data_IF_663709892081
#
_entry.id   IF_663709892081
#
_cell.length_a   1.000
_cell.length_b   1.000
_cell.length_c   1.000
_cell.angle_alpha   90.00
_cell.angle_beta   90.00
_cell.angle_gamma   90.00
#
_symmetry.space_group_name_H-M   'P 1'
#
loop_
_entity.id
_entity.type
_entity.pdbx_description
1 polymer ?
#
# COMPACT_ATOMS: atom_id res chain seq x y z
N UNK A 1 2.15 1.43 23.36
CA UNK A 1 1.61 1.87 22.12
C UNK A 1 2.19 2.98 21.47
N UNK A 2 3.20 3.13 20.41
CA UNK A 2 3.94 4.36 19.80
C UNK A 2 2.34 5.37 19.32
N UNK A 3 2.79 6.71 20.07
CA UNK A 3 1.88 7.84 19.18
C UNK A 3 2.04 8.16 17.91
N UNK A 4 3.04 7.83 17.14
CA UNK A 4 3.67 8.22 15.67
C UNK A 4 3.16 7.09 14.72
N UNK A 5 2.77 6.99 13.77
CA UNK A 5 2.06 6.19 12.58
C UNK A 5 3.75 5.67 11.88
N UNK A 6 4.57 6.79 11.61
CA UNK A 6 6.11 6.24 11.28
C UNK A 6 6.85 7.35 12.09
N UNK A 7 8.10 6.55 12.07
CA UNK A 7 9.35 7.34 12.93
C UNK A 7 9.92 8.64 12.26
N UNK A 8 10.41 9.40 13.40
CA UNK A 8 10.48 11.06 12.34
C UNK A 8 11.13 10.65 11.18
N UNK A 9 12.51 9.99 10.87
CA UNK A 9 13.76 9.57 10.27
C UNK A 9 12.71 8.93 9.17
N UNK A 10 11.93 8.35 8.89
CA UNK A 10 11.49 7.83 8.13
C UNK A 10 10.33 8.60 7.13
N UNK A 11 9.84 9.49 8.46
CA UNK A 11 8.96 10.84 7.86
C UNK A 11 9.91 11.57 6.92
N UNK A 12 11.02 12.35 7.57
CA UNK A 12 11.68 12.78 6.65
C UNK A 12 12.48 12.36 5.32
N UNK A 13 13.26 11.31 5.67
CA UNK A 13 13.47 10.84 4.26
C UNK A 13 12.21 10.30 2.98
N UNK A 14 11.00 10.45 3.32
CA UNK A 14 10.12 10.32 2.71
C UNK A 14 9.31 11.46 2.21
N UNK A 15 9.80 12.95 3.07
CA UNK A 15 8.98 14.42 2.80
C UNK A 15 7.80 14.28 3.39
N UNK A 16 7.33 13.10 3.90
CA UNK A 16 5.86 12.92 4.41
C UNK A 16 5.47 13.96 5.69
N UNK A 17 4.35 14.28 5.72
CA UNK A 17 3.68 15.22 6.80
C UNK A 17 3.60 14.48 8.17
N UNK A 18 3.33 14.55 9.66
CA UNK A 18 2.73 13.86 10.25
C UNK A 18 1.37 13.64 9.92
N UNK A 19 0.72 12.79 10.14
CA UNK A 19 -0.43 12.26 10.34
C UNK A 19 -0.88 11.76 11.92
N UNK A 20 -2.34 11.97 12.05
CA UNK A 20 -3.15 11.30 13.56
C UNK A 20 -2.98 9.90 13.15
N UNK A 21 -3.23 9.50 14.28
CA UNK A 21 -3.40 7.75 14.24
C UNK A 21 -4.53 7.03 13.43
N UNK A 22 -5.82 7.54 13.55
CA UNK A 22 -7.25 7.54 12.63
C UNK A 22 -6.75 7.64 11.19
N UNK A 23 -5.75 8.31 10.64
CA UNK A 23 -5.13 8.69 9.40
C UNK A 23 -4.27 8.50 9.01
N UNK A 24 -3.91 6.66 8.65
CA UNK A 24 -2.94 6.05 8.23
C UNK A 24 -2.71 6.64 6.51
N UNK A 25 -1.56 6.86 6.19
CA UNK A 25 -0.79 7.13 5.23
C UNK A 25 -1.32 6.31 3.86
N UNK A 26 -1.97 6.81 2.84
CA UNK A 26 -2.81 6.40 1.92
C UNK A 26 -1.77 6.33 0.77
N UNK A 27 -1.63 4.90 -0.08
CA UNK A 27 -1.15 4.55 -1.03
C UNK A 27 -1.62 4.27 -1.94
N UNK A 28 -1.40 5.03 -3.32
CA UNK A 28 -2.69 5.07 -4.32
C UNK A 28 -1.72 3.52 -5.57
N UNK A 29 -2.30 3.26 -6.08
CA UNK A 29 -1.84 2.18 -7.17
C UNK A 29 -1.79 2.64 -8.41
N UNK A 30 -0.78 3.05 -9.21
CA UNK A 30 -0.51 3.09 -10.82
C UNK A 30 0.17 2.20 -11.37
N UNK A 31 -1.10 1.32 -12.19
CA UNK A 31 0.03 0.21 -13.01
C UNK A 31 0.45 0.22 -14.48
N UNK A 32 1.73 0.25 -14.33
CA UNK A 32 2.54 0.93 -15.54
C UNK A 32 2.59 -0.69 -16.55
N UNK A 33 1.41 -1.43 -16.36
CA UNK A 33 1.44 -2.49 -17.55
C UNK A 33 0.70 -2.26 -18.46
N UNK A 34 0.55 -3.12 -19.51
CA UNK A 34 0.00 -3.24 -20.98
C UNK A 34 -1.40 -3.62 -20.73
N UNK A 35 -1.69 -4.13 -19.83
CA UNK A 35 -2.70 -5.27 -18.74
C UNK A 35 -3.33 -5.16 -18.22
N UNK A 36 -3.62 -3.98 -17.64
CA UNK A 36 -4.77 -3.72 -16.14
C UNK A 36 -6.07 -3.94 -16.79
N UNK A 37 -6.34 -5.21 -16.51
CA UNK A 37 -8.05 -5.14 -16.35
C UNK A 37 -8.73 -4.13 -16.16
N UNK A 38 -8.66 -3.03 -15.47
CA UNK A 38 -8.99 -2.01 -15.39
C UNK A 38 -9.14 -0.92 -16.54
N UNK A 39 -8.83 -1.47 -17.97
CA UNK A 39 -8.72 -0.64 -19.18
C UNK A 39 -9.22 -1.21 -20.23
N UNK A 40 -10.65 -0.84 -20.36
CA UNK A 40 -11.15 -0.99 -21.41
C UNK A 40 -10.57 -0.58 -23.01
N UNK A 41 -9.85 0.49 -22.96
CA UNK A 41 -9.06 1.37 -23.81
C UNK A 41 -7.55 1.15 -24.43
N UNK A 42 -7.29 -0.38 -24.09
CA UNK A 42 -6.00 0.17 -24.35
C UNK A 42 -4.99 0.48 -23.65
N UNK A 43 -3.87 0.47 -24.69
CA UNK A 43 -2.11 0.74 -23.57
C UNK A 43 -2.41 2.49 -23.08
N UNK A 44 -2.69 2.40 -22.08
CA UNK A 44 -2.23 3.98 -21.22
C UNK A 44 -1.04 4.29 -21.41
N UNK A 45 -1.01 5.61 -22.10
CA UNK A 45 0.20 6.31 -21.94
C UNK A 45 0.93 6.92 -20.58
N UNK A 46 2.24 7.11 -20.71
CA UNK A 46 3.03 8.09 -19.32
C UNK A 46 1.75 9.21 -19.10
N UNK A 47 1.26 9.88 -20.02
CA UNK A 47 0.72 11.29 -19.13
C UNK A 47 -0.43 10.38 -19.18
N UNK A 48 -1.17 9.40 -19.60
CA UNK A 48 -2.69 8.91 -18.29
C UNK A 48 -2.24 8.26 -17.33
N UNK A 49 -0.95 8.12 -17.17
CA UNK A 49 -0.47 7.64 -15.84
C UNK A 49 -0.48 8.56 -14.73
N UNK A 50 0.44 9.44 -15.41
CA UNK A 50 0.64 10.92 -14.44
C UNK A 50 -1.06 11.59 -14.17
N UNK A 51 -1.48 11.52 -14.86
CA UNK A 51 -3.21 12.34 -14.76
C UNK A 51 -3.49 11.28 -13.64
N UNK A 52 -3.73 10.25 -13.83
CA UNK A 52 -4.22 9.02 -12.65
C UNK A 52 -3.34 9.40 -11.37
N UNK A 53 -2.06 9.09 -11.20
CA UNK A 53 -1.35 9.87 -9.94
C UNK A 53 -1.46 11.07 -9.37
N UNK A 54 -1.87 12.13 -10.52
CA UNK A 54 -2.44 13.48 -10.25
C UNK A 54 -3.80 13.71 -9.30
N UNK A 55 -4.53 12.77 -10.32
CA UNK A 55 -6.10 12.70 -9.59
C UNK A 55 -5.75 11.87 -8.15
N UNK A 56 -5.14 10.57 -7.66
CA UNK A 56 -4.94 9.85 -6.82
C UNK A 56 -4.88 10.89 -5.98
N UNK A 57 -3.20 12.18 -5.96
CA UNK A 57 -2.89 12.98 -4.95
C UNK A 57 -4.09 13.75 -4.70
N UNK A 58 -4.48 14.48 -5.52
CA UNK A 58 -5.88 15.17 -5.17
C UNK A 58 -6.69 14.64 -4.24
N UNK A 59 -6.99 13.64 -4.47
CA UNK A 59 -8.04 12.92 -4.11
C UNK A 59 -7.69 12.40 -2.37
N UNK A 60 -6.08 12.85 -2.05
CA UNK A 60 -5.74 12.68 -0.49
C UNK A 60 -4.56 11.28 -0.33
N UNK A 61 -4.11 11.05 -1.60
CA UNK A 61 -3.10 9.87 -1.63
C UNK A 61 -1.43 10.76 -1.21
N UNK A 62 -0.67 9.94 0.16
CA UNK A 62 0.31 10.63 0.05
C UNK A 62 1.45 9.83 -0.11
N UNK A 63 1.42 8.75 -0.71
CA UNK A 63 2.28 7.91 -1.60
C UNK A 63 1.60 7.32 -3.27
N UNK A 64 2.25 6.97 -4.20
CA UNK A 64 1.84 6.76 -5.51
C UNK A 64 2.88 5.31 -5.17
N UNK A 65 2.72 4.17 -5.65
CA UNK A 65 3.07 3.13 -6.10
C UNK A 65 2.82 2.52 -6.96
N UNK A 66 4.29 2.45 -7.82
CA UNK A 66 4.29 2.44 -9.41
C UNK A 66 4.45 0.52 -9.82
N UNK A 67 3.77 0.09 -10.25
CA UNK A 67 4.03 -1.80 -10.43
C UNK A 67 4.08 -1.72 -12.09
N UNK A 68 5.14 -2.25 -12.56
CA UNK A 68 5.87 -2.68 -14.21
C UNK A 68 4.69 -3.91 -14.42
N UNK A 69 5.20 -4.65 -13.48
CA UNK A 69 4.39 -6.26 -13.79
C UNK A 69 2.80 -6.73 -12.88
N UNK A 70 2.34 -7.21 -13.45
CA UNK A 70 0.94 -7.49 -12.83
C UNK A 70 1.14 -8.69 -11.62
N UNK A 71 0.45 -8.33 -10.63
CA UNK A 71 0.35 -9.22 -9.77
C UNK A 71 -0.73 -10.74 -9.65
N UNK A 72 -0.64 -10.65 -10.98
CA UNK A 72 -1.95 -12.02 -11.54
C UNK A 72 -0.96 -13.00 -11.84
N UNK A 73 -1.42 -14.13 -10.98
CA UNK A 73 -0.52 -15.32 -10.92
C UNK A 73 -0.53 -16.28 -12.57
N UNK A 74 0.42 -17.07 -13.02
CA UNK A 74 -0.29 -17.90 -14.49
C UNK A 74 -0.04 -17.06 -15.36
N UNK A 75 1.17 -16.02 -15.34
CA UNK A 75 1.46 -15.08 -16.44
C UNK A 75 3.28 -15.09 -15.98
N UNK A 76 3.73 -15.19 -17.03
CA UNK A 76 5.23 -15.20 -17.00
C UNK A 76 5.76 -14.13 -16.34
N UNK A 77 6.66 -13.89 -15.51
CA UNK A 77 7.64 -13.13 -15.05
C UNK A 77 7.79 -12.08 -16.40
N UNK A 78 7.75 -10.82 -16.27
CA UNK A 78 8.28 -9.90 -16.89
C UNK A 78 9.81 -9.79 -17.23
N UNK A 79 10.26 -9.65 -18.29
CA UNK A 79 11.83 -9.45 -18.24
C UNK A 79 12.07 -8.26 -17.32
N UNK A 80 13.50 -8.15 -17.01
CA UNK A 80 14.03 -6.64 -16.19
C UNK A 80 13.98 -5.40 -16.86
N UNK A 81 14.47 -5.78 -18.18
CA UNK A 81 14.30 -4.53 -19.36
C UNK A 81 13.23 -3.82 -19.52
N UNK A 82 12.41 -4.74 -20.02
CA UNK A 82 10.95 -4.75 -20.16
C UNK A 82 10.24 -3.82 -18.85
N UNK A 83 10.68 -4.19 -17.76
CA UNK A 83 9.81 -3.55 -16.40
C UNK A 83 10.63 -2.65 -16.54
N UNK A 84 11.88 -2.28 -16.04
CA UNK A 84 12.54 -0.91 -16.26
C UNK A 84 12.05 -0.25 -17.50
N UNK A 85 11.89 -0.28 -18.51
CA UNK A 85 10.91 0.80 -19.46
C UNK A 85 9.53 1.11 -19.46
N UNK A 86 9.10 0.24 -18.51
CA UNK A 86 7.54 0.81 -18.07
C UNK A 86 7.32 1.64 -17.04
N UNK A 87 8.44 1.32 -16.15
CA UNK A 87 8.32 1.96 -14.61
C UNK A 87 8.73 3.17 -14.91
N UNK A 88 10.27 3.39 -15.65
CA UNK A 88 11.12 4.66 -15.08
C UNK A 88 10.94 5.96 -15.72
N UNK A 89 10.21 5.73 -16.76
CA UNK A 89 9.54 6.95 -17.61
C UNK A 89 8.22 7.52 -16.34
N UNK A 90 7.43 6.74 -15.93
CA UNK A 90 6.29 6.76 -15.29
C UNK A 90 6.65 7.50 -13.72
N UNK A 91 7.79 6.95 -13.17
CA UNK A 91 8.13 7.40 -12.11
C UNK A 91 8.61 8.54 -12.13
N UNK A 92 9.54 9.14 -13.29
CA UNK A 92 10.27 10.06 -13.23
C UNK A 92 9.05 10.88 -13.61
N UNK A 93 8.56 10.73 -14.34
CA UNK A 93 7.11 11.99 -14.44
C UNK A 93 6.62 12.47 -12.84
N UNK A 94 5.95 11.30 -12.14
CA UNK A 94 5.19 11.38 -11.32
C UNK A 94 6.11 11.88 -10.12
N UNK A 95 7.52 11.77 -9.72
CA UNK A 95 8.35 12.50 -8.78
C UNK A 95 8.52 13.94 -9.20
N UNK A 96 8.08 14.10 -10.22
CA UNK A 96 8.35 16.25 -10.56
C UNK A 96 6.88 16.66 -10.48
N UNK A 97 6.16 16.16 -9.63
CA UNK A 97 4.50 16.30 -9.24
C UNK A 97 4.80 16.59 -7.64
N UNK A 98 4.38 18.20 -7.32
CA UNK A 98 4.11 18.29 -5.99
C UNK A 98 3.46 17.57 -5.21
N UNK A 99 4.41 17.16 -3.55
CA UNK A 99 3.69 16.54 -2.90
C UNK A 99 4.21 14.95 -2.80
N UNK A 100 4.47 14.65 -4.18
CA UNK A 100 4.85 12.74 -4.69
C UNK A 100 5.30 12.22 -3.91
N UNK A 101 5.35 11.48 -3.10
CA UNK A 101 5.56 10.20 -2.51
C UNK A 101 6.33 9.02 -3.28
N UNK A 102 7.06 8.38 -4.32
CA UNK A 102 7.12 7.22 -5.41
C UNK A 102 7.56 6.14 -4.64
N UNK A 103 6.75 5.29 -4.66
CA UNK A 103 6.98 3.36 -4.32
C UNK A 103 7.35 2.93 -5.65
N UNK A 104 8.07 2.12 -5.67
CA UNK A 104 8.07 1.01 -6.63
C UNK A 104 7.59 -0.19 -6.64
N UNK A 105 6.81 -1.00 -6.75
CA UNK A 105 6.24 -2.69 -6.37
C UNK A 105 7.02 -3.12 -7.75
N UNK A 106 8.09 -3.55 -6.78
CA UNK A 106 9.03 -5.09 -7.66
C UNK A 106 9.60 -5.50 -6.79
N UNK A 107 9.93 -7.21 -7.39
CA UNK A 107 10.89 -7.62 -6.61
C UNK A 107 12.46 -8.23 -7.22
N UNK A 108 12.63 -6.95 -7.88
CA UNK A 108 13.91 -7.24 -9.16
C UNK A 108 14.70 -6.45 -9.01
N UNK A 109 16.28 -6.49 -8.05
CA UNK A 109 17.06 -5.55 -7.99
C UNK A 109 17.46 -4.84 -8.60
N UNK A 110 17.64 -5.22 -9.80
CA UNK A 110 17.73 -4.27 -11.16
C UNK A 110 16.88 -3.58 -11.39
N UNK A 111 15.64 -3.40 -11.43
CA UNK A 111 14.41 -2.46 -11.53
C UNK A 111 14.66 -1.45 -10.62
N UNK A 112 14.40 -1.75 -8.83
CA UNK A 112 15.03 -1.20 -7.82
C UNK A 112 15.81 0.00 -8.04
N UNK A 113 16.64 -0.15 -8.39
CA UNK A 113 18.02 0.72 -7.97
C UNK A 113 17.61 1.88 -9.78
N UNK A 114 17.21 1.08 -10.37
CA UNK A 114 16.70 2.12 -12.45
C UNK A 114 15.29 2.89 -11.31
N UNK A 115 14.64 2.42 -11.10
CA UNK A 115 13.42 3.02 -10.19
C UNK A 115 13.85 4.28 -9.13
N UNK A 116 14.72 4.02 -7.69
CA UNK A 116 15.23 4.87 -7.01
C UNK A 116 16.44 5.87 -8.10
N UNK A 117 16.80 5.46 -8.99
CA UNK A 117 17.66 6.49 -9.89
C UNK A 117 16.66 7.40 -10.47
N UNK A 118 15.18 6.99 -10.93
CA UNK A 118 14.17 7.93 -11.70
C UNK A 118 13.35 8.78 -10.46
N UNK A 119 13.74 8.75 -9.11
CA UNK A 119 13.30 9.67 -8.33
C UNK A 119 11.98 8.36 -7.06
N UNK A 120 12.04 7.12 -7.03
CA UNK A 120 11.78 6.54 -6.19
C UNK A 120 11.89 6.59 -5.18
N UNK A 121 11.34 6.66 -3.91
CA UNK A 121 11.89 6.67 -2.66
C UNK A 121 11.67 5.66 -1.65
N UNK A 122 10.48 4.53 -2.10
CA UNK A 122 10.10 3.36 -1.63
C UNK A 122 10.36 2.21 -1.98
N UNK A 123 10.92 1.03 -2.31
CA UNK A 123 11.05 -0.37 -2.70
C UNK A 123 9.95 -1.43 -2.18
N UNK A 124 8.53 -1.65 -2.79
CA UNK A 124 7.65 -2.38 -2.44
C UNK A 124 7.54 -4.10 -2.78
N UNK A 125 8.40 -4.56 -2.08
CA UNK A 125 8.92 -6.12 -2.35
C UNK A 125 7.72 -6.90 -2.02
N UNK A 126 6.92 -7.70 -2.57
CA UNK A 126 5.90 -8.48 -2.98
C UNK A 126 6.56 -10.13 -2.56
N UNK A 127 7.74 -10.30 -2.69
CA UNK A 127 8.34 -11.73 -2.92
C UNK A 127 9.02 -12.14 -1.67
N UNK A 128 9.10 -11.00 -0.23
CA UNK A 128 9.20 -11.11 0.82
C UNK A 128 11.00 -11.62 1.15
N UNK A 129 11.36 -10.45 0.51
CA UNK A 129 12.71 -10.78 0.03
C UNK A 129 13.74 -11.86 -0.25
N UNK A 130 13.52 -12.55 -1.26
CA UNK A 130 13.66 -13.76 -2.14
C UNK A 130 15.04 -13.85 -2.69
N UNK A 131 15.38 -12.51 -3.07
CA UNK A 131 16.78 -11.72 -3.22
C UNK A 131 17.17 -10.82 -2.30
N UNK A 132 18.48 -10.83 -1.40
CA UNK A 132 18.99 -10.08 -0.48
C UNK A 132 19.40 -8.62 -1.16
N UNK A 133 19.62 -8.67 -2.82
CA UNK A 133 20.48 -7.35 -3.28
C UNK A 133 19.15 -6.60 -3.60
N UNK A 134 18.01 -7.40 -3.74
CA UNK A 134 16.92 -6.17 -2.99
C UNK A 134 17.43 -5.12 -2.22
N UNK A 135 17.41 -5.57 -1.29
CA UNK A 135 17.65 -5.08 0.35
C UNK A 135 18.65 -4.43 0.19
N UNK A 136 19.84 -4.47 -0.75
CA UNK A 136 20.96 -3.88 -1.09
C UNK A 136 20.91 -2.69 -1.95
N UNK A 137 20.38 -2.98 -3.03
CA UNK A 137 19.42 -1.67 -3.86
C UNK A 137 18.81 -0.69 -3.24
N UNK A 138 18.20 -0.81 -1.74
CA UNK A 138 17.22 0.09 -1.17
C UNK A 138 18.11 0.64 -0.38
N UNK A 139 19.25 0.39 0.49
CA UNK A 139 20.29 0.73 1.06
C UNK A 139 21.29 1.57 0.01
N UNK A 140 21.86 1.29 -0.73
CA UNK A 140 22.63 1.91 -1.67
C UNK A 140 21.97 3.66 -2.63
N UNK A 141 20.59 3.17 -2.91
CA UNK A 141 19.78 4.68 -2.75
C UNK A 141 18.99 5.49 -1.60
N UNK A 142 19.25 4.77 -0.65
CA UNK A 142 19.06 5.61 0.91
C UNK A 142 17.23 5.77 0.39
N UNK A 143 16.43 4.36 0.54
CA UNK A 143 15.28 4.66 0.12
C UNK A 143 14.73 3.57 1.13
N UNK A 144 13.35 3.65 2.01
CA UNK A 144 12.24 2.47 2.46
C UNK A 144 11.86 1.38 1.96
N UNK A 145 11.97 -0.15 2.24
CA UNK A 145 12.07 -1.32 2.08
C UNK A 145 10.36 -1.46 2.64
N UNK A 146 9.57 -1.69 1.50
CA UNK A 146 8.53 -2.94 2.60
C UNK A 146 9.26 -4.29 2.49
N UNK A 147 8.87 -5.25 3.64
CA UNK A 147 9.04 -6.49 3.41
C UNK A 147 7.51 -7.32 3.64
N UNK A 148 7.15 -8.11 2.65
CA UNK A 148 5.74 -8.36 2.54
C UNK A 148 6.21 -9.91 3.05
N UNK A 149 5.39 -10.57 3.97
CA UNK A 149 5.49 -11.82 4.03
C UNK A 149 4.71 -12.59 3.34
N UNK A 150 5.01 -14.03 2.56
CA UNK A 150 4.83 -14.97 1.58
C UNK A 150 5.59 -16.12 1.67
N UNK A 151 4.66 -17.33 1.69
CA UNK A 151 5.54 -18.63 1.21
C UNK A 151 5.53 -19.03 -0.10
N UNK A 152 5.01 -18.45 -0.88
CA UNK A 152 5.34 -18.63 -2.24
C UNK A 152 6.14 -17.57 -3.04
N UNK A 153 6.58 -18.38 -4.53
CA UNK A 153 7.34 -17.31 -5.24
C UNK A 153 6.69 -16.47 -6.17
N UNK A 154 7.01 -15.24 -6.37
CA UNK A 154 6.14 -14.50 -7.16
C UNK A 154 6.16 -15.23 -8.83
N UNK A 155 4.42 -14.86 -8.92
CA UNK A 155 4.04 -15.41 -10.26
C UNK A 155 2.99 -16.67 -9.56
N UNK A 156 3.53 -17.68 -8.67
CA UNK A 156 2.76 -19.07 -7.90
C UNK A 156 1.78 -18.58 -7.02
N UNK A 157 0.54 -19.51 -7.16
CA UNK A 157 -0.71 -19.58 -6.30
C UNK A 157 -0.34 -20.74 -5.80
N UNK A 158 -0.35 -20.57 -4.69
CA UNK A 158 0.00 -22.07 -3.56
C UNK A 158 -0.36 -21.70 -2.07
N UNK A 159 -1.13 -22.27 -1.60
CA UNK A 159 -2.04 -22.44 -0.12
C UNK A 159 -0.98 -23.02 0.88
N UNK A 160 0.31 -23.35 1.04
CA UNK A 160 1.00 -24.18 2.27
C UNK A 160 0.07 -24.35 3.44
N UNK A 161 0.26 -25.39 4.41
CA UNK A 161 -0.27 -25.84 5.28
C UNK A 161 0.47 -24.97 6.40
N UNK A 162 -0.12 -24.05 7.43
CA UNK A 162 0.83 -23.41 8.93
C UNK A 162 0.29 -23.97 10.14
N UNK A 163 1.08 -24.52 11.16
CA UNK A 163 0.62 -24.88 12.50
C UNK A 163 0.14 -23.78 13.14
N UNK A 164 0.35 -22.33 12.59
CA UNK A 164 0.11 -21.01 13.35
C UNK A 164 0.58 -19.59 12.43
N UNK A 165 -0.38 -19.48 11.57
CA UNK A 165 0.17 -18.40 10.52
C UNK A 165 0.32 -17.42 10.59
N UNK A 166 -0.09 -16.98 12.46
CA UNK A 166 0.28 -15.57 13.00
C UNK A 166 1.85 -15.67 13.76
N UNK A 167 2.33 -16.59 14.06
CA UNK A 167 3.41 -16.75 14.14
C UNK A 167 4.63 -16.75 13.36
N UNK A 168 4.08 -17.69 12.34
CA UNK A 168 4.85 -17.78 11.04
C UNK A 168 5.10 -16.02 10.23
N UNK A 169 4.06 -15.70 10.43
CA UNK A 169 3.99 -14.33 9.63
C UNK A 169 4.95 -13.70 10.60
N UNK A 170 5.06 -13.53 12.08
CA UNK A 170 5.91 -13.05 12.60
C UNK A 170 7.52 -13.25 12.41
N UNK A 171 7.63 -14.36 12.68
CA UNK A 171 8.88 -14.81 12.29
C UNK A 171 9.77 -14.62 10.94
N UNK A 172 9.27 -14.98 9.96
CA UNK A 172 9.04 -14.58 8.52
C UNK A 172 9.86 -13.18 8.51
N UNK A 173 8.85 -12.32 8.74
CA UNK A 173 9.28 -11.04 9.10
C UNK A 173 10.63 -10.16 9.30
N UNK A 174 10.57 -10.86 10.80
CA UNK A 174 11.87 -10.73 11.94
C UNK A 174 13.22 -10.76 11.45
N UNK A 175 12.88 -12.37 10.34
CA UNK A 175 14.05 -12.63 9.40
C UNK A 175 14.92 -11.60 8.47
N UNK A 176 13.18 -11.35 7.88
CA UNK A 176 13.40 -10.29 6.45
C UNK A 176 14.30 -9.04 7.10
N UNK A 177 13.72 -8.44 8.41
CA UNK A 177 14.28 -7.49 8.70
C UNK A 177 16.05 -7.54 9.07
N UNK A 178 15.88 -8.48 9.84
CA UNK A 178 17.60 -8.80 10.22
C UNK A 178 18.17 -9.44 8.45
N UNK A 179 17.79 -9.56 7.36
CA UNK A 179 18.26 -9.81 6.42
C UNK A 179 18.49 -8.78 6.31
N UNK A 180 17.84 -7.94 6.15
CA UNK A 180 17.72 -6.52 5.51
C UNK A 180 18.60 -5.54 6.13
N UNK A 181 18.43 -5.98 7.30
CA UNK A 181 19.86 -4.40 8.20
C UNK A 181 20.88 -5.30 7.72
N UNK A 182 21.08 -6.66 7.29
CA UNK A 182 22.51 -7.16 7.32
C UNK A 182 23.04 -6.70 5.67
N UNK A 183 22.03 -6.05 4.84
CA UNK A 183 22.70 -5.19 3.64
C UNK A 183 22.86 -3.68 3.70
N UNK A 184 22.66 -3.46 5.07
CA UNK A 184 22.65 -1.79 5.20
C UNK A 184 21.34 -1.36 5.29
N UNK A 185 19.97 -1.74 5.15
CA UNK A 185 18.88 -0.66 5.32
C UNK A 185 18.84 -0.44 6.96
N UNK A 186 18.86 0.50 6.88
CA UNK A 186 19.14 1.21 9.01
C UNK A 186 16.96 1.16 8.99
N UNK A 187 17.31 0.56 10.66
CA UNK A 187 16.34 -0.22 10.64
C UNK A 187 15.02 1.41 10.46
N UNK A 188 15.44 2.00 10.69
CA UNK A 188 14.42 3.13 10.77
C UNK A 188 13.36 3.03 8.88
N UNK A 189 14.13 2.91 8.01
CA UNK A 189 13.65 2.75 6.77
C UNK A 189 12.99 1.50 6.18
N UNK A 190 12.49 0.37 7.20
CA UNK A 190 11.93 -0.61 6.82
C UNK A 190 10.39 -0.67 7.34
N UNK A 191 9.63 -0.80 6.59
CA UNK A 191 7.94 -0.99 6.26
C UNK A 191 8.04 -2.84 6.71
N UNK A 192 6.87 -3.16 7.53
CA UNK A 192 6.37 -4.80 7.37
C UNK A 192 5.04 -4.82 6.56
N UNK A 193 4.87 -5.95 5.77
CA UNK A 193 3.26 -5.72 5.53
C UNK A 193 3.51 -7.09 5.50
N UNK A 194 1.59 -7.84 6.46
CA UNK A 194 1.15 -9.12 6.76
C UNK A 194 0.91 -10.24 5.47
N UNK A 195 1.00 -9.46 4.01
CA UNK A 195 1.06 -10.33 3.44
C UNK A 195 -0.51 -10.87 2.94
N UNK A 196 -1.82 -10.44 2.98
CA UNK A 196 -3.19 -10.76 2.98
C UNK A 196 -3.36 -11.49 1.58
N UNK A 197 -3.96 -12.19 1.26
CA UNK A 197 -3.83 -13.22 0.36
C UNK A 197 -2.62 -14.22 -0.23
N UNK A 198 -1.60 -13.63 -0.18
CA UNK A 198 -0.21 -14.05 -0.36
C UNK A 198 0.08 -15.47 0.74
N UNK A 199 0.34 -16.26 -0.45
CA UNK A 199 0.31 -17.83 0.10
C UNK A 199 -0.72 -18.28 1.18
N UNK A 200 -1.81 -17.75 1.89
CA UNK A 200 -2.84 -17.84 2.24
C UNK A 200 -3.83 -18.01 1.96
N UNK A 201 -5.15 -18.94 2.64
CA UNK A 201 -5.81 -19.04 2.12
C UNK A 201 -6.97 -17.37 3.26
N UNK A 202 -7.98 -17.54 2.52
CA UNK A 202 -9.23 -16.89 3.19
C UNK A 202 -9.30 -16.77 4.68
N UNK A 203 -9.58 -17.89 5.41
CA UNK A 203 -9.56 -18.01 6.49
C UNK A 203 -8.11 -17.52 7.55
N UNK A 204 -6.84 -18.07 7.05
CA UNK A 204 -5.55 -17.50 7.62
C UNK A 204 -5.32 -16.10 7.14
N UNK A 205 -5.53 -15.51 6.02
CA UNK A 205 -5.64 -13.67 5.58
C UNK A 205 -6.67 -13.74 7.15
N UNK A 206 -7.88 -13.53 7.43
CA UNK A 206 -8.23 -13.12 8.42
C UNK A 206 -7.84 -13.19 9.69
N UNK A 207 -7.32 -14.19 10.00
CA UNK A 207 -6.27 -14.69 11.02
C UNK A 207 -5.13 -13.74 11.84
N UNK A 208 -4.59 -13.77 10.49
CA UNK A 208 -3.15 -12.60 10.17
C UNK A 208 -4.15 -11.10 11.04
N UNK A 209 -4.88 -10.49 10.00
CA UNK A 209 -5.84 -9.52 9.94
C UNK A 209 -6.16 -9.17 11.24
N UNK A 210 -6.97 -10.01 12.30
CA UNK A 210 -7.58 -10.06 13.59
C UNK A 210 -6.21 -9.93 14.69
N UNK A 211 -4.80 -10.42 14.48
CA UNK A 211 -3.75 -10.50 15.14
C UNK A 211 -2.81 -9.54 14.47
N UNK A 212 -2.88 -8.62 14.22
CA UNK A 212 -2.36 -7.53 13.13
C UNK A 212 -1.77 -6.71 14.51
N UNK A 213 -1.76 -6.61 15.70
CA UNK A 213 -1.41 -5.85 16.94
C UNK A 213 -0.20 -6.72 17.12
N UNK A 214 0.14 -7.68 16.94
CA UNK A 214 1.25 -8.68 17.55
C UNK A 214 2.09 -8.02 16.27
N UNK A 215 2.48 -7.63 15.57
CA UNK A 215 3.29 -7.34 14.50
C UNK A 215 3.83 -5.91 15.24
N UNK A 216 3.11 -5.10 16.00
CA UNK A 216 3.76 -4.10 16.88
C UNK A 216 5.18 -4.76 17.08
N UNK A 217 5.19 -5.73 17.63
CA UNK A 217 6.46 -6.66 18.25
C UNK A 217 7.47 -6.28 17.60
N UNK A 218 7.42 -6.11 16.37
CA UNK A 218 9.26 -6.30 15.51
C UNK A 218 9.06 -5.01 15.39
N UNK A 219 8.49 -3.71 15.86
CA UNK A 219 8.99 -2.41 16.62
C UNK A 219 8.73 -1.63 14.85
N UNK A 220 8.14 -2.09 13.97
CA UNK A 220 8.41 -1.11 12.69
C UNK A 220 6.56 -1.23 11.86
N UNK A 221 6.41 0.22 11.31
CA UNK A 221 5.51 0.35 10.53
C UNK A 221 4.93 -1.06 10.09
N UNK A 222 3.44 -0.67 10.02
CA UNK A 222 2.77 -1.67 9.19
C UNK A 222 2.20 -1.07 7.73
N UNK A 223 2.78 -1.78 7.19
CA UNK A 223 1.43 -1.56 5.69
C UNK A 223 0.57 -2.65 5.61
N UNK A 224 -0.93 -1.98 5.04
CA UNK A 224 -1.98 -2.94 4.65
C UNK A 224 -2.39 -2.68 3.28
N UNK A 225 -2.13 -3.69 2.43
CA UNK A 225 -2.36 -4.08 1.11
C UNK A 225 -3.67 -4.94 1.36
N UNK A 226 -4.55 -4.52 1.87
CA UNK A 226 -5.81 -5.54 1.88
C UNK A 226 -6.98 -4.89 0.66
N UNK A 227 -6.81 -4.14 0.19
CA UNK A 227 -7.73 -3.34 -1.25
C UNK A 227 -8.04 -4.46 -2.37
N UNK A 228 -9.30 -5.00 -2.17
CA UNK A 228 -9.67 -5.60 -3.56
C UNK A 228 -10.05 -7.37 -3.31
N UNK A 229 -8.75 -7.80 -2.25
CA UNK A 229 -8.19 -9.25 -2.29
C UNK A 229 -9.36 -9.86 -1.98
N UNK A 230 -8.81 -11.20 -2.63
CA UNK A 230 -10.16 -12.49 -2.87
C UNK A 230 -10.63 -12.77 -1.06
N UNK A 231 -10.04 -12.85 -0.21
CA UNK A 231 -10.48 -13.07 1.24
C UNK A 231 -11.75 -12.50 1.14
N UNK A 232 -11.78 -11.15 0.50
CA UNK A 232 -13.29 -9.73 0.35
C UNK A 232 -13.91 -11.25 -0.25
N UNK A 233 -13.56 -10.85 -1.59
CA UNK A 233 -14.61 -11.76 -2.64
C UNK A 233 -15.13 -13.35 -2.13
N UNK A 234 -14.13 -13.67 -1.34
CA UNK A 234 -14.99 -15.07 -0.84
C UNK A 234 -15.83 -15.04 0.75
N UNK A 235 -15.68 -13.98 1.65
CA UNK A 235 -17.02 -13.47 2.12
C UNK A 235 -18.16 -13.34 1.52
N UNK A 236 -18.18 -11.88 0.68
CA UNK A 236 -19.47 -11.85 0.26
C UNK A 236 -19.67 -12.10 -1.26
N UNK A 237 -19.04 -13.11 -2.13
CA UNK A 237 -19.31 -13.36 -3.24
C UNK A 237 -19.43 -12.43 -4.24
N UNK A 238 -18.35 -11.42 -3.96
CA UNK A 238 -18.43 -10.51 -5.21
C UNK A 238 -17.20 -10.03 -5.75
N UNK A 239 -16.82 -9.81 -7.31
CA UNK A 239 -16.58 -9.69 -7.97
C UNK A 239 -15.18 -8.42 -8.11
N UNK A 240 -13.90 -8.28 -8.25
CA UNK A 240 -12.61 -7.35 -7.59
C UNK A 240 -13.39 -6.38 -7.51
N UNK A 241 -13.95 -5.58 -8.26
CA UNK A 241 -14.75 -4.43 -9.15
C UNK A 241 -15.45 -3.98 -7.89
N UNK A 242 -16.37 -5.13 -7.23
CA UNK A 242 -17.10 -4.52 -6.36
C UNK A 242 -17.16 -4.66 -4.72
N UNK A 243 -15.60 -4.94 -4.93
CA UNK A 243 -15.27 -5.01 -3.22
C UNK A 243 -14.58 -4.02 -2.51
N UNK A 244 -15.53 -2.87 -2.73
CA UNK A 244 -15.01 -1.93 -2.15
C UNK A 244 -15.51 -1.39 -0.60
N UNK A 245 -16.82 -1.83 -0.62
CA UNK A 245 -16.99 -2.35 0.92
C UNK A 245 -16.49 -2.90 1.52
N UNK A 246 -16.21 -4.44 1.46
CA UNK A 246 -15.60 -5.35 2.18
C UNK A 246 -13.82 -4.31 2.35
N UNK A 247 -13.53 -3.82 1.13
CA UNK A 247 -12.14 -3.22 1.48
C UNK A 247 -11.93 -2.41 2.07
N UNK A 248 -13.06 -1.14 2.87
CA UNK A 248 -13.01 -0.28 3.54
C UNK A 248 -13.52 -1.04 5.29
N UNK A 249 -14.19 -2.03 5.26
CA UNK A 249 -13.97 -2.98 6.26
C UNK A 249 -13.03 -3.30 7.25
N UNK A 250 -12.22 -3.95 5.89
CA UNK A 250 -10.19 -4.51 6.09
C UNK A 250 -9.64 -2.95 6.56
N UNK A 251 -10.02 -2.23 5.66
CA UNK A 251 -9.35 -0.52 6.28
C UNK A 251 -9.28 -0.19 7.96
N UNK A 252 -10.65 -0.81 8.18
CA UNK A 252 -11.50 -0.29 9.48
C UNK A 252 -10.57 -1.10 10.62
N UNK A 253 -10.39 -2.21 10.27
CA UNK A 253 -10.13 -3.18 11.22
C UNK A 253 -8.40 -3.08 11.30
N UNK A 254 -7.75 -2.93 10.36
CA UNK A 254 -6.20 -2.25 9.87
C UNK A 254 -5.91 -0.84 10.86
N UNK A 255 -6.65 0.14 10.88
CA UNK A 255 -6.71 1.27 11.60
C UNK A 255 -7.07 0.98 13.32
N UNK A 256 -7.57 0.30 13.64
CA UNK A 256 -8.11 0.15 14.66
C UNK A 256 -6.82 -0.73 15.40
N UNK A 257 -5.60 -1.74 14.37
CA UNK A 257 -4.67 -2.28 14.91
C UNK A 257 -3.62 -1.46 14.85
N UNK A 258 -3.69 -0.14 14.38
CA UNK A 258 -2.73 1.27 14.38
C UNK A 258 -1.75 0.58 13.25
N UNK A 259 -2.36 0.15 12.27
CA UNK A 259 -1.37 0.31 10.63
C UNK A 259 -1.07 1.54 9.98
N UNK A 260 0.33 2.05 9.95
CA UNK A 260 1.11 3.28 8.99
C UNK A 260 0.78 3.31 7.94
N UNK A 261 0.35 2.64 6.87
CA UNK A 261 0.38 2.60 5.59
C UNK A 261 -0.84 1.69 5.50
N UNK A 262 -1.90 2.51 4.43
CA UNK A 262 -3.26 1.69 3.46
C UNK A 262 -2.93 1.67 2.16
N UNK A 263 -2.52 0.56 1.40
CA UNK A 263 -1.81 0.54 0.17
C UNK A 263 -3.66 0.03 -0.82
N UNK A 264 -4.19 1.06 -1.47
CA UNK A 264 -5.61 0.96 -2.09
C UNK A 264 -5.36 1.77 -3.31
N UNK A 265 -6.69 0.96 -3.96
CA UNK A 265 -7.21 1.77 -5.37
C UNK A 265 -8.01 2.59 -5.19
N UNK A 266 -9.01 3.03 -4.58
CA UNK A 266 -10.17 3.97 -4.35
C UNK A 266 -9.30 4.83 -3.02
N UNK A 267 -8.90 5.91 -3.46
CA UNK A 267 -8.15 6.86 -2.29
C UNK A 267 -9.52 7.32 -1.79
N UNK A 268 -10.48 8.24 -2.61
CA UNK A 268 -11.12 9.25 -2.20
C UNK A 268 -12.65 8.27 -1.51
N UNK A 269 -12.67 7.21 -1.80
CA UNK A 269 -13.51 6.20 -0.83
C UNK A 269 -13.06 6.16 0.80
N UNK A 270 -11.69 5.71 0.92
CA UNK A 270 -10.60 5.56 1.95
C UNK A 270 -10.81 7.14 2.37
N UNK A 271 -10.05 8.15 2.14
CA UNK A 271 -10.24 9.17 2.51
C UNK A 271 -11.64 9.79 3.36
N UNK A 272 -12.51 9.58 2.59
CA UNK A 272 -13.70 10.25 3.33
C UNK A 272 -14.15 8.86 4.46
N UNK A 273 -14.03 7.54 4.41
CA UNK A 273 -14.49 6.90 5.20
C UNK A 273 -13.66 7.08 6.35
N UNK A 274 -12.77 7.21 6.67
CA UNK A 274 -11.41 7.46 7.39
C UNK A 274 -12.13 9.13 8.13
N UNK A 275 -12.02 9.76 7.24
CA UNK A 275 -13.28 11.11 7.65
C UNK A 275 -14.13 11.20 8.90
N UNK A 276 -15.01 10.72 8.26
CA UNK A 276 -16.13 9.88 8.68
C UNK A 276 -16.75 9.40 10.42
N UNK A 277 -15.59 8.11 10.29
CA UNK A 277 -15.50 7.28 10.94
C UNK A 277 -14.48 8.46 11.87
N UNK A 278 -13.33 8.91 11.81
CA UNK A 278 -12.75 9.39 12.79
C UNK A 278 -13.89 10.84 13.86
N UNK A 279 -14.75 11.28 12.90
CA UNK A 279 -15.67 12.07 13.09
C UNK A 279 -16.62 11.60 14.42
N UNK A 280 -16.89 10.40 14.09
CA UNK A 280 -17.98 9.81 14.75
C UNK A 280 -17.22 8.52 15.82
N UNK A 281 -16.10 8.48 15.66
CA UNK A 281 -15.08 8.03 17.24
C UNK A 281 -15.10 8.91 17.89
N UNK A 282 -15.03 10.57 17.67
CA UNK A 282 -14.52 11.27 18.04
C UNK A 282 -13.23 11.47 18.18
N UNK A 283 -12.43 11.17 17.53
CA UNK A 283 -11.02 11.08 16.94
C UNK A 283 -10.73 12.63 15.93
N UNK A 284 -11.96 12.60 15.46
CA UNK A 284 -11.97 14.38 14.70
C UNK A 284 -12.90 14.93 15.23
N UNK A 285 -12.53 15.95 15.86
CA UNK A 285 -13.06 17.24 16.28
C UNK A 285 -14.45 17.88 14.72
N UNK A 286 -15.45 18.20 14.88
CA UNK A 286 -16.59 18.35 13.82
C UNK A 286 -16.88 19.64 14.69
N UNK A 287 -16.91 21.02 13.88
CA UNK A 287 -17.07 22.65 14.03
C UNK A 287 -18.90 22.75 14.10
N UNK A 288 -18.89 23.03 15.11
CA UNK A 288 -20.52 22.98 15.20
C UNK A 288 -21.32 23.75 14.28
N UNK A 289 -20.63 24.72 13.78
CA UNK A 289 -20.99 25.53 12.26
C UNK A 289 -20.94 24.68 11.16
N UNK A 290 -20.48 23.56 11.14
CA UNK A 290 -20.22 23.09 9.69
C UNK A 290 -21.24 22.91 9.35
N UNK A 291 -22.01 23.26 8.07
CA UNK A 291 -23.02 22.81 7.07
C UNK A 291 -22.85 22.04 5.50
N UNK A 292 -23.49 21.31 4.83
CA UNK A 292 -23.07 21.05 3.36
C UNK A 292 -23.42 22.46 2.87
N UNK A 293 -23.00 22.50 1.42
CA UNK A 293 -23.35 23.99 0.63
C UNK A 293 -24.54 23.25 0.46
N UNK A 294 -24.92 24.48 -0.32
CA UNK A 294 -26.70 24.19 -0.52
C UNK A 294 -26.54 23.50 -1.70
N UNK A 295 -25.90 23.83 -2.67
CA UNK A 295 -25.92 23.15 -3.94
C UNK A 295 -25.31 21.44 -3.74
N UNK A 296 -25.10 20.66 -3.40
CA UNK A 296 -24.99 19.40 -2.59
C UNK A 296 -25.51 19.02 -1.60
N UNK A 297 -27.25 19.59 -1.13
CA UNK A 297 -28.21 19.47 -0.25
C UNK A 297 -29.27 18.71 -1.40
N UNK A 298 -29.73 17.40 -0.52
CA UNK A 298 -30.24 16.52 -1.49
C UNK A 298 -31.88 17.31 -1.09
N UNK A 299 -32.17 18.03 -0.24
CA UNK A 299 -33.43 18.96 0.05
C UNK A 299 -32.60 20.23 0.74
N UNK A 300 -33.74 21.31 -0.08
CA UNK A 300 -33.74 22.56 -0.09
C UNK A 300 -34.08 23.07 1.50
N UNK A 301 -33.44 23.38 2.46
CA UNK A 301 -33.73 24.22 3.58
C UNK A 301 -34.99 24.97 3.40
N UNK A 302 -35.95 24.56 4.38
CA UNK A 302 -37.10 25.91 3.93
C UNK A 302 -36.98 26.95 5.48
N UNK A 303 -37.04 27.92 4.50
CA UNK A 303 -36.58 29.27 5.19
C UNK A 303 -37.53 29.24 5.85
N UNK A 304 -37.04 29.50 7.58
CA UNK A 304 -38.03 30.01 8.53
C UNK A 304 -38.39 31.78 8.18
N UNK A 305 -39.67 31.23 7.82
CA UNK A 305 -40.23 33.62 7.36
C UNK A 305 -40.39 33.79 8.76
#
# INVERSE_FOLDING_TARGET
MRDELLEPTLQELLGLQRRPRWRPYLMGIVNATPDSFSDAQGTKSVEDRVELARKLLADGADIIDVGGESGITNKPAVEVAEEISRVVPVIEAIAKLPGAVVSVDTYKPAVARAAIAAGARIVNDVSGLLDDDLAAAAAEGNAAIVLMHTRARPKEKRFPPYDDVVADVKDFLADAVNRALAQGVPLEHVIVDPGPDFAKTPAQTIEVLRALDQLHELGRPILLAASRKDFVGALTDRGPREREAGTLAALAAGVDHGIAIARLHDIAAAADFLTVRAALSGELAVDDELALAEHKRRIELVSEA
#
